data_IF_136932199614
#
_entry.id   IF_136932199614
#
_cell.length_a   1.000
_cell.length_b   1.000
_cell.length_c   1.000
_cell.angle_alpha   90.00
_cell.angle_beta   90.00
_cell.angle_gamma   90.00
#
_symmetry.space_group_name_H-M   'P 1'
#
loop_
_entity.id
_entity.type
_entity.pdbx_description
1 polymer ?
#
# COMPACT_ATOMS: atom_id res chain seq x y z
N UNK A 1 -33.81 11.89 5.53
CA UNK A 1 -33.49 12.26 4.03
C UNK A 1 -33.08 11.17 2.76
N UNK A 2 -34.50 10.80 1.90
CA UNK A 2 -33.94 9.61 1.66
C UNK A 2 -32.89 9.70 0.55
N UNK A 3 -31.86 8.23 1.17
CA UNK A 3 -31.13 7.91 0.45
C UNK A 3 -31.63 7.49 -0.89
N UNK A 4 -30.95 8.18 -2.15
CA UNK A 4 -31.29 7.68 -3.89
C UNK A 4 -30.03 6.54 -3.47
N UNK A 5 -30.87 5.35 -3.83
CA UNK A 5 -30.93 4.17 -3.80
C UNK A 5 -30.22 3.98 -5.42
N UNK A 6 -28.60 3.90 -5.17
CA UNK A 6 -28.02 4.04 -6.68
C UNK A 6 -27.52 2.45 -7.13
N UNK A 7 -28.27 1.33 -6.56
CA UNK A 7 -27.37 0.37 -6.58
C UNK A 7 -27.93 -0.17 -8.03
N UNK A 8 -29.14 -0.12 -8.51
CA UNK A 8 -29.24 0.02 -9.97
C UNK A 8 -28.81 0.65 -10.88
N UNK A 9 -27.77 2.03 -10.49
CA UNK A 9 -26.85 2.21 -11.48
C UNK A 9 -25.33 1.50 -11.66
N UNK A 10 -24.73 1.00 -10.37
CA UNK A 10 -23.76 -0.10 -9.88
C UNK A 10 -23.92 -1.17 -10.98
N UNK A 11 -24.87 -1.80 -11.08
CA UNK A 11 -25.43 -2.96 -11.68
C UNK A 11 -25.25 -2.85 -13.22
N UNK A 12 -25.47 -1.41 -13.67
CA UNK A 12 -25.09 -0.80 -15.53
C UNK A 12 -23.67 -0.73 -15.60
N UNK A 13 -22.93 -0.11 -14.54
CA UNK A 13 -21.69 0.45 -14.81
C UNK A 13 -20.73 -0.16 -15.45
N UNK A 14 -20.72 -1.54 -15.38
CA UNK A 14 -19.90 -2.19 -16.29
C UNK A 14 -20.59 -2.36 -17.91
N UNK A 15 -21.25 -2.57 -17.23
CA UNK A 15 -22.18 -2.45 -19.16
C UNK A 15 -21.82 -1.07 -19.80
N UNK A 16 -21.79 -0.02 -19.00
CA UNK A 16 -21.57 1.03 -19.73
C UNK A 16 -20.33 1.38 -19.62
N UNK A 17 -19.51 1.02 -19.17
CA UNK A 17 -17.67 0.85 -19.04
C UNK A 17 -17.36 0.17 -20.45
N UNK A 18 -17.82 -1.37 -20.41
CA UNK A 18 -17.34 -1.53 -21.87
C UNK A 18 -17.89 -1.30 -23.12
N UNK A 19 -19.40 -0.65 -23.25
CA UNK A 19 -19.84 0.12 -24.65
C UNK A 19 -18.79 1.98 -24.73
N UNK A 20 -18.53 2.51 -23.90
CA UNK A 20 -18.01 3.21 -23.98
C UNK A 20 -16.30 3.03 -24.66
N UNK A 21 -15.84 2.05 -23.86
CA UNK A 21 -14.31 1.67 -24.51
C UNK A 21 -14.55 0.93 -25.76
N UNK A 22 -15.43 0.76 -26.13
CA UNK A 22 -15.77 -0.65 -27.30
C UNK A 22 -15.89 0.79 -28.42
N UNK A 23 -16.81 1.96 -28.04
CA UNK A 23 -17.06 2.87 -28.98
C UNK A 23 -15.65 3.97 -29.85
N UNK A 24 -14.95 3.99 -28.47
CA UNK A 24 -13.55 4.72 -28.26
C UNK A 24 -12.52 3.91 -28.89
N UNK A 25 -12.44 2.87 -29.00
CA UNK A 25 -11.61 1.94 -29.72
C UNK A 25 -12.01 1.84 -30.96
N UNK A 26 -13.31 1.42 -31.27
CA UNK A 26 -13.53 1.22 -32.77
C UNK A 26 -13.43 2.62 -33.51
N UNK A 27 -13.67 3.79 -32.88
CA UNK A 27 -13.39 4.99 -33.73
C UNK A 27 -11.90 5.42 -33.24
N UNK A 28 -11.00 5.25 -32.82
CA UNK A 28 -9.69 4.65 -32.80
C UNK A 28 -9.43 4.50 -34.01
N UNK A 29 -9.31 3.35 -34.28
CA UNK A 29 -9.16 2.43 -34.95
C UNK A 29 -9.81 2.73 -36.83
N UNK A 30 -10.88 2.83 -36.86
CA UNK A 30 -11.55 3.42 -37.80
C UNK A 30 -11.21 4.86 -38.37
N UNK A 31 -10.54 5.53 -37.87
CA UNK A 31 -9.64 7.42 -37.42
C UNK A 31 -8.13 6.91 -38.42
N UNK A 32 -7.88 5.97 -37.42
CA UNK A 32 -5.92 5.65 -37.44
C UNK A 32 -6.05 5.04 -39.29
N UNK A 33 -7.18 3.97 -39.35
CA UNK A 33 -6.69 3.35 -41.13
C UNK A 33 -5.50 2.22 -40.74
N UNK A 34 -5.94 1.83 -39.30
CA UNK A 34 -4.66 0.35 -39.40
C UNK A 34 -5.51 -0.75 -39.91
N UNK A 35 -6.28 -0.79 -40.20
CA UNK A 35 -7.20 -2.22 -40.50
C UNK A 35 -8.39 -2.17 -41.56
N UNK A 36 -8.22 -2.43 -42.47
CA UNK A 36 -8.92 -2.88 -44.25
C UNK A 36 -10.80 -3.14 -43.50
N UNK A 37 -10.81 -4.21 -43.12
CA UNK A 37 -11.73 -5.14 -42.79
C UNK A 37 -12.41 -4.92 -41.58
N UNK A 38 -13.63 -4.19 -41.60
CA UNK A 38 -14.32 -3.66 -40.80
C UNK A 38 -15.04 -4.83 -39.94
N UNK A 39 -14.93 -6.36 -39.80
CA UNK A 39 -16.00 -7.13 -38.95
C UNK A 39 -14.54 -7.85 -38.29
N UNK A 40 -13.18 -7.24 -38.67
CA UNK A 40 -11.96 -7.51 -37.89
C UNK A 40 -11.87 -6.05 -37.19
N UNK A 41 -11.62 -5.26 -37.67
CA UNK A 41 -11.72 -3.77 -36.77
C UNK A 41 -13.02 -3.72 -35.44
N UNK A 42 -14.29 -4.31 -35.71
CA UNK A 42 -15.06 -4.54 -34.91
C UNK A 42 -14.96 -5.45 -33.55
N UNK A 43 -14.15 -6.89 -34.63
CA UNK A 43 -14.19 -7.73 -33.98
C UNK A 43 -12.75 -7.14 -32.15
N UNK A 44 -11.49 -7.00 -33.40
CA UNK A 44 -10.57 -5.99 -32.70
C UNK A 44 -10.86 -5.41 -31.28
N UNK A 45 -12.01 -4.32 -31.43
CA UNK A 45 -12.66 -3.21 -30.47
C UNK A 45 -12.87 -3.95 -29.23
N UNK A 46 -13.83 -5.31 -29.90
CA UNK A 46 -14.59 -5.63 -28.64
C UNK A 46 -14.06 -6.78 -27.73
N UNK A 47 -12.76 -7.20 -28.66
CA UNK A 47 -11.93 -7.91 -27.71
C UNK A 47 -11.11 -7.27 -26.77
N UNK A 48 -10.82 -6.13 -27.05
CA UNK A 48 -10.09 -5.06 -26.66
C UNK A 48 -11.29 -4.34 -25.20
N UNK A 49 -12.04 -3.58 -25.34
CA UNK A 49 -13.27 -3.24 -24.32
C UNK A 49 -13.29 -5.37 -23.68
N UNK A 50 -13.58 -6.13 -23.92
CA UNK A 50 -14.00 -7.37 -22.94
C UNK A 50 -12.92 -7.32 -22.25
N UNK A 51 -11.80 -7.29 -22.96
CA UNK A 51 -10.50 -7.42 -21.79
C UNK A 51 -10.13 -6.19 -20.77
N UNK A 52 -10.45 -4.95 -21.39
CA UNK A 52 -10.75 -3.87 -19.94
C UNK A 52 -11.77 -3.44 -19.36
N UNK A 53 -12.96 -4.55 -19.54
CA UNK A 53 -13.85 -5.09 -18.33
C UNK A 53 -13.89 -6.51 -17.72
N UNK A 54 -13.12 -7.09 -17.90
CA UNK A 54 -12.76 -8.21 -17.58
C UNK A 54 -11.64 -8.19 -16.10
N UNK A 55 -10.76 -7.39 -16.94
CA UNK A 55 -9.47 -6.65 -15.79
C UNK A 55 -10.16 -5.32 -14.94
N UNK A 56 -11.78 -5.01 -15.22
CA UNK A 56 -12.40 -4.30 -13.79
C UNK A 56 -12.09 -4.89 -13.05
N UNK A 57 -12.30 -6.17 -12.49
CA UNK A 57 -12.46 -7.10 -11.21
C UNK A 57 -11.24 -7.28 -10.71
N UNK A 58 -10.14 -7.52 -11.38
CA UNK A 58 -9.13 -7.34 -10.68
C UNK A 58 -8.32 -5.32 -9.92
N UNK A 59 -9.87 -4.73 -9.87
CA UNK A 59 -9.28 -3.37 -8.99
C UNK A 59 -9.04 -3.80 -8.24
N UNK A 60 -9.61 -4.93 -7.35
CA UNK A 60 -9.38 -5.38 -6.03
C UNK A 60 -7.98 -6.02 -5.99
N UNK A 61 -7.50 -6.37 -7.02
CA UNK A 61 -6.07 -6.83 -7.10
C UNK A 61 -5.43 -5.69 -7.39
N UNK A 62 -5.44 -5.12 -8.26
CA UNK A 62 -4.76 -3.61 -8.40
C UNK A 62 -4.87 -2.81 -7.25
N UNK A 63 -5.90 -2.69 -6.39
CA UNK A 63 -5.66 -2.15 -4.82
C UNK A 63 -5.16 -2.59 -3.88
N UNK A 64 -4.45 -3.73 -4.51
CA UNK A 64 -4.01 -4.54 -3.04
C UNK A 64 -2.71 -4.83 -3.52
N UNK A 65 -2.40 -4.93 -4.89
CA UNK A 65 -0.58 -4.83 -5.44
C UNK A 65 0.01 -3.64 -5.49
N UNK A 66 -0.92 -2.32 -5.75
CA UNK A 66 0.02 -1.34 -5.70
C UNK A 66 0.86 -1.07 -4.35
N UNK A 67 -0.30 -1.18 -3.34
CA UNK A 67 0.47 -0.79 -1.66
C UNK A 67 1.99 -1.55 -1.88
N UNK A 68 1.73 -3.12 -2.39
CA UNK A 68 2.96 -3.69 -2.25
C UNK A 68 4.16 -3.63 -3.28
N UNK A 69 3.94 -2.76 -4.37
CA UNK A 69 4.47 -2.46 -5.40
C UNK A 69 5.40 -1.51 -5.24
N UNK A 70 4.51 -0.18 -4.45
CA UNK A 70 4.96 1.18 -3.97
C UNK A 70 6.35 0.51 -2.61
N UNK A 71 6.01 -0.32 -2.14
CA UNK A 71 7.07 -0.73 -0.57
C UNK A 71 8.07 -1.45 -1.45
N UNK A 72 7.89 -2.13 -2.31
CA UNK A 72 9.07 -2.70 -3.19
C UNK A 72 10.25 -1.88 -3.49
N UNK A 73 9.85 -0.64 -5.04
CA UNK A 73 10.14 0.57 -5.22
C UNK A 73 10.93 1.23 -4.23
N UNK A 74 10.49 1.31 -2.97
CA UNK A 74 11.09 2.18 -2.13
C UNK A 74 11.91 1.11 -1.54
N UNK A 75 11.81 -0.09 -1.17
CA UNK A 75 13.11 -0.96 -0.40
C UNK A 75 14.28 -0.86 -1.41
N UNK A 76 13.69 -1.09 -2.78
CA UNK A 76 14.96 -1.12 -3.40
C UNK A 76 16.05 0.13 -3.75
N UNK A 77 15.30 1.31 -3.51
CA UNK A 77 15.62 2.83 -3.64
C UNK A 77 16.58 2.62 -2.22
N UNK A 78 16.07 2.00 -1.36
CA UNK A 78 16.77 2.39 0.13
C UNK A 78 17.92 1.20 -0.12
N UNK A 79 17.84 0.23 -0.21
CA UNK A 79 18.84 -0.60 -0.50
C UNK A 79 19.79 -0.21 -1.28
N UNK A 80 19.68 0.39 -2.85
CA UNK A 80 20.57 1.38 -3.69
C UNK A 80 21.60 2.43 -2.85
N UNK A 81 20.60 3.08 -2.14
CA UNK A 81 21.00 4.51 -1.15
C UNK A 81 22.31 3.51 -0.46
N UNK A 82 21.85 2.88 0.64
CA UNK A 82 22.77 1.97 1.35
C UNK A 82 24.12 1.89 0.63
N UNK A 83 23.84 1.06 -0.53
CA UNK A 83 24.96 -0.05 -1.17
C UNK A 83 25.42 0.96 -1.47
N UNK A 84 25.18 2.51 -2.32
CA UNK A 84 25.91 3.80 -2.74
C UNK A 84 26.88 4.54 -1.36
N UNK A 85 26.39 4.40 -0.68
CA UNK A 85 27.00 5.04 0.55
C UNK A 85 27.56 4.00 1.46
N UNK A 86 27.74 2.33 1.04
CA UNK A 86 28.92 1.04 1.91
C UNK A 86 29.92 1.45 0.49
N UNK A 87 31.19 2.61 0.68
CA UNK A 87 31.83 2.17 -0.12
C UNK A 87 33.01 3.45 -0.87
N UNK A 88 32.33 4.06 -0.10
CA UNK A 88 33.02 6.04 -0.65
C UNK A 88 34.05 6.02 0.92
N UNK A 89 35.40 6.49 0.39
CA UNK A 89 36.36 6.66 1.51
C UNK A 89 36.29 7.93 2.11
N UNK A 90 35.56 9.30 1.22
CA UNK A 90 35.66 10.67 1.79
C UNK A 90 34.27 11.05 2.48
N UNK A 91 33.24 9.32 2.44
CA UNK A 91 32.14 10.19 3.74
C UNK A 91 32.10 11.06 4.88
N UNK A 92 31.32 11.88 4.90
CA UNK A 92 31.76 12.71 6.18
C UNK A 92 31.31 11.99 7.47
N UNK A 93 32.29 11.72 8.51
CA UNK A 93 31.85 11.21 9.77
C UNK A 93 31.15 10.01 9.93
N UNK A 94 31.98 8.34 10.53
CA UNK A 94 30.56 7.62 11.03
C UNK A 94 29.49 8.10 11.58
N UNK A 95 29.28 8.98 12.07
CA UNK A 95 27.93 9.67 12.77
C UNK A 95 27.04 10.06 12.16
N UNK A 96 27.47 10.60 10.62
CA UNK A 96 26.52 10.62 9.40
C UNK A 96 25.87 9.95 8.85
N UNK A 97 26.77 9.23 8.49
CA UNK A 97 25.92 7.74 7.84
C UNK A 97 24.88 6.92 8.56
N UNK A 98 25.48 6.77 9.77
CA UNK A 98 24.31 6.31 10.73
C UNK A 98 23.05 6.84 11.04
N UNK A 99 23.21 8.26 11.32
CA UNK A 99 22.18 8.94 11.62
C UNK A 99 21.24 9.07 10.48
N UNK A 100 21.93 9.04 8.92
CA UNK A 100 21.32 9.25 8.22
C UNK A 100 20.43 8.03 7.74
N UNK A 101 20.59 6.88 8.25
CA UNK A 101 20.38 5.52 8.05
C UNK A 101 19.46 5.02 9.01
N UNK A 102 19.40 5.73 9.93
CA UNK A 102 18.08 5.42 11.58
C UNK A 102 17.16 6.57 11.04
N UNK A 103 17.74 8.06 10.14
CA UNK A 103 16.24 8.89 9.73
C UNK A 103 15.61 8.05 8.71
N UNK A 104 16.48 7.59 7.55
CA UNK A 104 15.73 6.72 6.52
C UNK A 104 14.81 5.66 6.45
N UNK A 105 15.21 4.89 7.99
CA UNK A 105 14.70 3.72 8.21
C UNK A 105 13.37 4.37 9.47
N UNK A 106 13.35 5.39 10.07
CA UNK A 106 12.20 6.08 10.36
C UNK A 106 11.26 6.72 9.52
N UNK A 107 11.74 7.23 8.15
CA UNK A 107 11.00 7.65 7.44
C UNK A 107 9.85 6.13 6.25
N UNK A 108 10.51 5.08 6.44
CA UNK A 108 10.40 4.27 5.81
C UNK A 108 9.42 3.82 6.59
N UNK A 109 9.24 3.72 7.95
CA UNK A 109 8.58 3.35 8.82
C UNK A 109 7.22 3.96 8.85
N UNK A 110 6.97 4.67 8.82
CA UNK A 110 6.07 6.27 8.77
C UNK A 110 5.34 5.83 7.54
N UNK A 111 6.19 5.90 6.53
CA UNK A 111 5.28 5.74 5.10
C UNK A 111 4.43 4.47 4.93
N UNK A 112 5.43 3.21 5.34
CA UNK A 112 4.53 1.83 6.02
C UNK A 112 3.35 1.54 6.00
N UNK A 113 3.47 2.71 7.72
CA UNK A 113 2.30 2.47 7.99
C UNK A 113 1.43 3.49 7.68
N UNK A 114 1.59 4.21 6.94
CA UNK A 114 0.68 5.28 6.59
C UNK A 114 -0.10 4.40 4.76
N UNK A 115 0.97 3.80 4.27
CA UNK A 115 0.45 2.77 3.27
C UNK A 115 -1.01 1.68 3.76
N UNK A 116 -0.41 1.25 4.39
CA UNK A 116 -0.89 0.01 5.26
C UNK A 116 -1.83 -0.16 6.13
N UNK A 117 -2.16 1.34 6.66
CA UNK A 117 -3.03 1.66 7.48
C UNK A 117 -4.51 1.26 7.02
N UNK A 118 -5.05 1.11 6.10
CA UNK A 118 -5.97 0.34 5.44
C UNK A 118 -6.56 -0.94 6.12
N UNK A 119 -5.10 -1.32 5.95
CA UNK A 119 -4.66 -3.08 6.70
C UNK A 119 -4.31 -3.25 7.44
N UNK A 120 -3.72 -2.69 8.58
CA UNK A 120 -3.30 -2.52 9.83
C UNK A 120 -4.15 -2.05 10.37
N UNK A 121 -5.08 -1.03 10.38
CA UNK A 121 -6.33 -0.63 10.84
C UNK A 121 -7.33 -0.96 12.12
N UNK A 122 -7.61 -2.12 11.48
CA UNK A 122 -8.63 -3.27 12.12
C UNK A 122 -7.69 -3.82 13.79
N UNK A 123 -6.09 -3.58 13.50
CA UNK A 123 -5.66 -4.44 14.36
C UNK A 123 -4.76 -3.43 15.81
N UNK A 124 -4.91 -1.98 15.48
CA UNK A 124 -4.51 -1.06 16.26
C UNK A 124 -5.65 -0.76 17.13
N UNK A 125 -5.15 -0.42 18.58
CA UNK A 125 -6.50 -0.37 19.51
C UNK A 125 -6.76 0.95 19.31
N UNK A 126 -7.88 1.61 19.24
CA UNK A 126 -8.73 2.65 19.55
C UNK A 126 -9.64 2.80 17.66
N UNK A 127 -9.23 1.78 16.84
CA UNK A 127 -9.91 2.33 15.75
C UNK A 127 -11.41 1.23 15.79
N UNK A 128 -12.37 1.70 16.71
CA UNK A 128 -13.74 1.33 16.57
C UNK A 128 -14.68 1.25 15.64
N UNK A 129 -14.53 1.76 14.24
CA UNK A 129 -15.29 2.67 13.44
C UNK A 129 -15.00 2.89 12.20
N UNK A 130 -13.99 2.27 11.55
CA UNK A 130 -13.98 2.46 9.75
C UNK A 130 -13.70 1.11 9.02
N UNK A 131 -13.32 0.31 9.81
CA UNK A 131 -13.45 -1.00 8.92
C UNK A 131 -14.22 -2.20 9.61
N UNK A 132 -15.58 -2.18 7.99
CA UNK A 132 -16.36 -3.22 8.78
C UNK A 132 -15.77 -4.99 8.54
N UNK A 133 -14.86 -4.73 8.32
CA UNK A 133 -13.57 -6.39 8.37
C UNK A 133 -13.19 -6.89 9.60
N UNK A 134 -14.08 -8.07 10.35
CA UNK A 134 -13.17 -8.27 11.48
C UNK A 134 -12.50 -8.62 11.16
N UNK A 135 -11.11 -8.44 11.68
CA UNK A 135 -9.82 -8.58 11.21
C UNK A 135 -9.56 -10.15 11.85
N UNK A 136 -8.36 -11.03 11.95
CA UNK A 136 -8.25 -12.06 12.23
C UNK A 136 -8.52 -11.81 13.55
N UNK A 137 -9.38 -13.30 14.14
CA UNK A 137 -9.68 -13.16 15.83
C UNK A 137 -7.96 -13.52 16.90
N UNK A 138 -6.97 -14.36 16.17
CA UNK A 138 -5.79 -14.31 16.92
C UNK A 138 -4.81 -13.35 16.74
N UNK A 139 -4.88 -12.55 15.47
CA UNK A 139 -4.01 -11.41 15.50
C UNK A 139 -4.51 -10.24 16.36
N UNK A 140 -5.85 -9.97 16.67
CA UNK A 140 -6.28 -9.02 17.47
C UNK A 140 -6.35 -9.76 18.71
N UNK A 141 -6.38 -10.76 19.12
CA UNK A 141 -6.06 -11.12 20.54
C UNK A 141 -4.82 -10.86 20.87
N UNK A 142 -3.40 -11.66 20.19
CA UNK A 142 -2.00 -11.05 20.57
C UNK A 142 -1.83 -9.22 20.35
N UNK A 143 -2.70 -8.96 19.38
CA UNK A 143 -2.55 -7.30 19.60
C UNK A 143 -3.04 -6.66 20.64
N UNK A 144 -3.97 -7.04 20.63
CA UNK A 144 -4.93 -6.41 22.15
C UNK A 144 -4.41 -6.72 23.67
N UNK A 145 -3.50 -8.15 23.77
CA UNK A 145 -2.51 -8.12 24.86
C UNK A 145 -1.44 -7.78 24.65
N UNK A 146 -0.79 -7.38 23.45
CA UNK A 146 0.45 -6.42 23.02
C UNK A 146 0.48 -5.27 23.77
N UNK A 147 -0.75 -4.50 23.10
CA UNK A 147 -1.14 -3.45 23.86
C UNK A 147 -2.21 -3.40 25.52
N UNK A 148 -1.99 -4.17 26.13
CA UNK A 148 -2.56 -4.07 27.15
C UNK A 148 -1.74 -3.01 28.20
N UNK A 149 -1.89 -2.94 28.94
CA UNK A 149 -1.95 -1.55 30.14
C UNK A 149 -0.76 -1.88 30.83
N UNK A 150 -0.92 -3.41 31.21
CA UNK A 150 0.35 -4.21 31.88
C UNK A 150 1.63 -4.66 31.24
N UNK A 151 1.37 -5.01 29.95
CA UNK A 151 2.27 -5.07 29.26
C UNK A 151 3.41 -4.18 28.40
N UNK A 152 2.67 -3.03 27.86
CA UNK A 152 2.92 -1.66 27.80
C UNK A 152 3.82 -1.10 29.04
N UNK A 153 3.29 -1.35 30.21
CA UNK A 153 3.82 -0.67 31.39
C UNK A 153 5.07 -1.55 31.51
N UNK A 154 5.30 -2.75 31.52
CA UNK A 154 6.69 -3.87 31.69
C UNK A 154 7.39 -3.64 30.39
N UNK A 155 7.29 -3.44 29.51
CA UNK A 155 8.19 -2.77 28.18
C UNK A 155 9.09 -1.38 28.55
N UNK A 156 8.16 -0.69 29.24
CA UNK A 156 8.51 0.64 29.85
C UNK A 156 9.34 0.59 30.58
N UNK A 157 8.81 0.13 31.88
CA UNK A 157 9.74 -0.06 32.57
C UNK A 157 11.28 -1.70 32.62
N UNK A 158 11.01 -1.85 31.39
CA UNK A 158 12.31 -2.60 30.99
C UNK A 158 13.56 -1.04 30.15
N UNK A 159 12.54 -0.85 29.46
CA UNK A 159 13.68 0.33 28.77
C UNK A 159 14.25 1.76 29.44
N UNK A 160 13.05 1.55 30.72
CA UNK A 160 13.75 2.56 31.73
C UNK A 160 14.99 1.58 32.73
N UNK A 161 14.65 1.10 32.87
CA UNK A 161 15.61 0.29 33.62
C UNK A 161 16.99 0.07 33.05
N UNK A 162 16.65 -0.50 31.64
CA UNK A 162 18.13 -0.39 30.52
C UNK A 162 18.73 0.92 30.73
N UNK A 163 17.83 1.98 30.40
CA UNK A 163 18.52 3.37 30.25
C UNK A 163 19.42 3.57 31.19
N UNK A 164 18.80 3.45 32.78
CA UNK A 164 18.99 3.98 33.85
C UNK A 164 20.69 2.76 34.29
N UNK A 165 20.58 1.76 33.96
CA UNK A 165 21.82 1.05 33.69
C UNK A 165 22.65 1.45 32.87
N UNK A 166 22.53 1.92 31.81
CA UNK A 166 23.24 2.42 31.14
C UNK A 166 24.11 3.55 31.29
N UNK A 167 23.21 4.92 31.69
CA UNK A 167 23.88 6.05 32.39
C UNK A 167 24.37 5.84 33.57
N UNK A 168 24.38 4.75 34.21
CA UNK A 168 25.71 4.56 36.01
C UNK A 168 26.67 4.04 35.39
N UNK A 169 26.50 2.95 34.21
CA UNK A 169 27.99 2.06 33.69
C UNK A 169 28.86 3.29 33.07
N UNK A 170 28.17 4.26 32.24
CA UNK A 170 29.09 5.16 31.36
C UNK A 170 30.01 6.31 32.26
N UNK A 171 29.94 6.36 33.43
CA UNK A 171 30.48 7.47 34.55
C UNK A 171 31.63 6.42 35.52
N UNK A 172 31.80 5.11 35.36
CA UNK A 172 32.48 4.19 36.56
C UNK A 172 33.70 3.67 35.39
#
# INVERSE_FOLDING_TARGET
MVQADLSSVEYILPLLSFLLVFLVCLFLIKKAKMIENLWVEIFVSFAIAAIFVAAAGPRNLILTVIPWFAILVIGLFLVMAIGGFIGQKDFPSKGIGIAFIVLLAIIFIIAALFVFSKYIGPYIPGNTGLSGNPGNPALLGFFGWLYSPAVIGAILLIGVSAAAAWVVTKKG
#
